data_IF_107748401342
#
_entry.id   IF_107748401342
#
_cell.length_a   1.000
_cell.length_b   1.000
_cell.length_c   1.000
_cell.angle_alpha   90.00
_cell.angle_beta   90.00
_cell.angle_gamma   90.00
#
_symmetry.space_group_name_H-M   'P 1'
#
loop_
_entity.id
_entity.type
_entity.pdbx_description
1 polymer ?
#
# COMPACT_ATOMS: atom_id res chain seq x y z
N UNK A 1 -11.70 13.10 59.56
CA UNK A 1 -10.85 11.98 58.38
C UNK A 1 -10.77 12.15 57.06
N UNK A 2 -10.28 12.77 56.13
CA UNK A 2 -10.59 12.51 54.93
C UNK A 2 -9.75 11.40 54.57
N UNK A 3 -10.30 11.20 53.51
CA UNK A 3 -9.62 10.42 52.11
C UNK A 3 -10.52 10.25 50.94
N UNK A 4 -10.87 11.22 50.27
CA UNK A 4 -11.45 11.32 48.99
C UNK A 4 -10.09 10.43 47.88
N UNK A 5 -10.78 9.42 47.48
CA UNK A 5 -10.12 8.47 46.09
C UNK A 5 -10.13 9.37 44.98
N UNK A 6 -8.96 10.00 44.87
CA UNK A 6 -8.16 10.38 43.96
C UNK A 6 -8.03 9.62 42.70
N UNK A 7 -9.23 9.53 42.05
CA UNK A 7 -9.01 8.37 40.37
C UNK A 7 -9.12 9.82 39.39
N UNK A 8 -7.97 10.73 39.81
CA UNK A 8 -7.68 11.51 38.29
C UNK A 8 -7.21 11.09 36.98
N UNK A 9 -8.15 10.22 36.59
CA UNK A 9 -8.35 9.71 35.07
C UNK A 9 -8.79 10.16 34.48
N UNK A 10 -8.10 11.71 33.41
CA UNK A 10 -8.09 12.49 32.23
C UNK A 10 -7.64 11.88 30.95
N UNK A 11 -7.35 10.24 31.28
CA UNK A 11 -6.56 9.55 29.88
C UNK A 11 -7.51 9.13 29.24
N UNK A 12 -7.28 9.11 27.78
CA UNK A 12 -7.39 8.78 26.46
C UNK A 12 -6.63 7.93 26.29
N UNK A 13 -7.92 6.79 25.63
CA UNK A 13 -7.19 5.57 25.06
C UNK A 13 -7.33 5.32 24.00
N UNK A 14 -6.75 5.61 22.72
CA UNK A 14 -7.35 5.01 21.14
C UNK A 14 -7.10 3.31 21.06
N UNK A 15 -8.19 3.24 20.72
CA UNK A 15 -7.96 1.44 20.48
C UNK A 15 -8.51 1.19 18.87
N UNK A 16 -7.34 0.23 18.04
CA UNK A 16 -7.36 -0.10 17.50
C UNK A 16 -7.57 1.44 16.08
N UNK A 17 -6.25 1.83 16.19
CA UNK A 17 -5.96 3.00 15.54
C UNK A 17 -6.04 2.54 14.16
N UNK A 18 -6.47 4.27 12.92
CA UNK A 18 -6.48 4.21 11.83
C UNK A 18 -6.31 5.35 11.51
N UNK A 19 -5.59 5.41 10.30
CA UNK A 19 -5.33 6.45 9.76
C UNK A 19 -6.18 7.98 9.76
N UNK A 20 -7.06 7.95 9.93
CA UNK A 20 -8.19 8.64 10.14
C UNK A 20 -8.15 9.52 11.93
N UNK A 21 -7.64 8.41 12.64
CA UNK A 21 -7.21 9.40 13.94
C UNK A 21 -5.93 9.77 14.15
N UNK A 22 -5.41 10.34 12.95
CA UNK A 22 -4.23 11.25 12.51
C UNK A 22 -4.96 12.59 13.43
N UNK A 23 -3.87 13.36 13.92
CA UNK A 23 -4.56 14.77 14.32
C UNK A 23 -4.15 15.42 15.67
N UNK A 24 -4.63 16.67 16.03
CA UNK A 24 -4.18 17.51 17.15
C UNK A 24 -5.54 16.76 18.25
N UNK A 25 -4.77 16.37 19.29
CA UNK A 25 -5.61 15.97 20.47
C UNK A 25 -5.21 16.88 21.71
N UNK A 26 -6.24 17.53 22.14
CA UNK A 26 -5.86 18.39 22.86
C UNK A 26 -7.09 17.95 24.35
N UNK A 27 -5.91 18.01 25.24
CA UNK A 27 -6.78 17.95 26.69
C UNK A 27 -7.41 19.07 27.25
N UNK A 28 -8.03 19.58 27.97
CA UNK A 28 -8.39 20.60 28.51
C UNK A 28 -9.39 19.97 30.13
N UNK A 29 -8.48 20.80 31.16
CA UNK A 29 -9.06 20.62 32.32
C UNK A 29 -9.96 22.40 32.66
N UNK A 30 -11.24 22.19 33.03
CA UNK A 30 -12.09 22.86 33.17
C UNK A 30 -12.54 22.93 34.45
N UNK A 31 -12.17 24.46 35.10
CA UNK A 31 -12.87 24.25 36.76
C UNK A 31 -14.02 25.44 36.42
N UNK A 32 -14.56 26.18 37.31
CA UNK A 32 -16.08 27.09 37.66
C UNK A 32 -14.86 28.57 37.24
N UNK A 33 -14.01 28.25 37.11
CA UNK A 33 -14.02 30.26 37.06
C UNK A 33 -12.57 30.03 35.85
N UNK A 34 -11.50 29.20 35.39
CA UNK A 34 -10.70 29.01 34.32
C UNK A 34 -10.67 27.32 34.00
N UNK A 35 -9.96 27.67 32.74
CA UNK A 35 -9.63 26.10 31.70
C UNK A 35 -7.70 26.58 31.51
N UNK A 36 -7.29 25.48 31.92
CA UNK A 36 -5.77 24.68 31.00
C UNK A 36 -5.95 23.85 30.00
N UNK A 37 -5.50 23.98 29.48
CA UNK A 37 -5.17 22.93 27.92
C UNK A 37 -3.48 22.63 27.74
N UNK A 38 -3.10 21.15 27.65
CA UNK A 38 -1.95 20.95 27.01
C UNK A 38 -2.25 20.23 25.56
N UNK A 39 -1.06 20.34 24.46
CA UNK A 39 -2.02 19.85 23.15
C UNK A 39 -0.64 18.63 22.36
N UNK A 40 -1.03 17.57 21.64
CA UNK A 40 -0.29 17.03 21.21
C UNK A 40 -0.73 16.36 19.99
N UNK A 41 0.32 15.84 18.96
CA UNK A 41 -0.22 15.36 17.51
C UNK A 41 0.39 14.14 17.58
N UNK A 42 -0.74 13.86 17.46
CA UNK A 42 -0.62 12.15 16.89
C UNK A 42 -0.55 11.71 15.19
N UNK A 43 0.23 11.32 14.71
CA UNK A 43 0.53 10.80 13.44
C UNK A 43 0.51 9.16 13.45
N UNK A 44 -0.65 8.66 12.95
CA UNK A 44 -0.83 6.88 12.21
C UNK A 44 -0.20 7.09 11.50
N UNK A 45 0.66 5.94 11.14
CA UNK A 45 1.80 5.56 9.97
C UNK A 45 0.78 4.31 9.46
N UNK A 46 0.31 4.04 7.97
CA UNK A 46 -0.11 2.98 7.42
C UNK A 46 0.90 2.33 6.06
N UNK A 47 0.60 0.53 6.25
CA UNK A 47 0.96 0.46 4.54
C UNK A 47 0.51 0.93 2.99
N UNK A 48 1.30 0.97 2.38
CA UNK A 48 0.66 2.31 1.56
C UNK A 48 -0.75 2.01 0.82
N UNK A 49 -1.33 2.69 -0.06
CA UNK A 49 -2.35 2.58 -0.72
C UNK A 49 -2.42 1.90 -1.93
N UNK A 50 -3.45 1.30 -2.88
CA UNK A 50 -3.52 0.89 -4.00
C UNK A 50 -3.01 1.56 -5.02
N UNK A 51 -1.71 1.04 -5.84
CA UNK A 51 -1.10 2.00 -7.01
C UNK A 51 -2.20 2.28 -7.58
N UNK A 52 -2.27 3.17 -8.79
CA UNK A 52 -3.32 3.51 -9.56
C UNK A 52 -2.79 3.24 -11.22
N UNK A 53 -3.90 3.47 -11.75
CA UNK A 53 -3.50 4.00 -13.40
C UNK A 53 -2.53 2.69 -14.31
N UNK A 54 -2.55 1.31 -13.78
CA UNK A 54 -1.67 0.48 -14.13
C UNK A 54 -2.13 -0.17 -16.04
N UNK A 55 -1.32 0.09 -16.32
CA UNK A 55 -1.05 0.41 -17.98
C UNK A 55 0.02 -1.03 -18.29
N UNK A 56 -0.64 -1.76 -19.20
CA UNK A 56 0.24 -2.50 -20.10
C UNK A 56 0.53 -2.50 -21.23
N UNK A 57 2.12 -2.20 -21.41
CA UNK A 57 2.68 -1.76 -22.66
C UNK A 57 3.05 -3.16 -23.69
N UNK A 58 4.05 -2.92 -24.18
CA UNK A 58 4.82 -3.85 -25.39
C UNK A 58 4.70 -5.15 -24.72
N UNK A 59 4.25 -6.12 -25.22
CA UNK A 59 4.06 -7.71 -24.58
C UNK A 59 4.92 -8.47 -25.90
N UNK A 60 6.11 -9.68 -25.49
CA UNK A 60 6.36 -10.20 -25.93
C UNK A 60 5.86 -11.48 -25.82
N UNK A 61 6.74 -12.81 -26.10
CA UNK A 61 6.01 -14.32 -26.03
C UNK A 61 6.68 -14.57 -24.11
N UNK A 62 7.34 -13.98 -23.93
CA UNK A 62 8.21 -13.83 -22.49
C UNK A 62 7.94 -12.81 -21.33
N UNK A 63 7.74 -11.67 -22.03
CA UNK A 63 7.81 -10.81 -20.84
C UNK A 63 6.50 -9.53 -21.36
N UNK A 64 5.91 -8.62 -20.25
CA UNK A 64 5.09 -7.54 -20.79
C UNK A 64 5.81 -6.29 -20.09
N UNK A 65 5.86 -5.15 -20.53
CA UNK A 65 5.92 -3.87 -19.67
C UNK A 65 4.78 -3.02 -19.14
N UNK A 66 5.21 -3.03 -17.91
CA UNK A 66 3.45 -2.22 -17.11
C UNK A 66 4.30 -1.33 -16.36
N UNK A 67 3.54 -0.08 -16.65
CA UNK A 67 3.71 1.29 -15.65
C UNK A 67 2.04 1.57 -14.93
N UNK A 68 2.58 2.35 -13.93
CA UNK A 68 1.52 2.70 -12.91
C UNK A 68 1.83 4.08 -12.43
N UNK A 69 0.70 4.86 -11.55
CA UNK A 69 0.82 5.73 -10.75
C UNK A 69 1.19 5.33 -9.17
N UNK A 70 1.64 6.34 -8.30
CA UNK A 70 1.35 6.37 -7.15
C UNK A 70 0.05 5.78 -6.17
N UNK A 71 0.01 5.51 -5.12
CA UNK A 71 -1.18 5.51 -4.54
C UNK A 71 -1.04 5.99 -3.23
N UNK A 72 -1.58 6.44 -2.34
CA UNK A 72 -1.45 7.22 -1.07
C UNK A 72 -0.20 6.65 -0.03
N UNK A 73 0.62 7.40 0.15
CA UNK A 73 1.69 6.96 0.74
C UNK A 73 1.47 6.69 2.55
N UNK A 74 0.17 7.02 3.11
CA UNK A 74 -0.21 7.06 4.30
C UNK A 74 0.80 7.00 5.23
N UNK A 75 1.19 8.23 5.34
CA UNK A 75 2.43 8.76 6.13
C UNK A 75 3.84 8.04 6.45
N UNK A 76 3.66 7.34 5.35
CA UNK A 76 5.14 6.32 5.04
C UNK A 76 5.35 6.01 3.83
N UNK A 77 6.98 6.30 3.30
CA UNK A 77 7.05 6.75 2.02
C UNK A 77 7.17 5.59 1.18
N UNK A 78 6.72 4.97 0.14
CA UNK A 78 6.82 3.81 -0.19
C UNK A 78 8.57 3.33 -0.76
N UNK A 79 9.02 1.98 -0.30
CA UNK A 79 10.10 1.27 -0.59
C UNK A 79 10.11 0.88 -1.82
N UNK A 80 9.33 0.11 -1.68
CA UNK A 80 9.08 -1.30 -2.97
C UNK A 80 8.21 -1.19 -4.22
N UNK A 81 7.94 -1.76 -4.62
CA UNK A 81 6.87 -2.48 -6.00
C UNK A 81 6.93 -3.57 -5.91
N UNK A 82 6.03 -4.64 -5.97
CA UNK A 82 6.25 -5.85 -6.15
C UNK A 82 4.92 -6.15 -6.85
N UNK A 83 5.25 -7.05 -7.96
CA UNK A 83 4.27 -6.90 -9.76
C UNK A 83 3.69 -8.94 -9.43
N UNK A 84 2.41 -8.53 -9.43
CA UNK A 84 1.81 -10.24 -9.02
C UNK A 84 0.90 -10.47 -10.60
N UNK A 85 0.78 -11.52 -11.07
CA UNK A 85 0.02 -11.92 -12.13
C UNK A 85 -0.89 -13.33 -11.82
N UNK A 86 -2.07 -13.36 -12.74
CA UNK A 86 -2.95 -14.64 -12.27
C UNK A 86 -3.34 -15.04 -13.91
N UNK A 87 -3.35 -15.99 -14.37
CA UNK A 87 -3.47 -17.04 -15.51
C UNK A 87 -4.61 -17.83 -15.32
N UNK A 88 -5.04 -18.42 -16.28
CA UNK A 88 -6.10 -19.61 -15.99
C UNK A 88 -5.44 -20.66 -15.05
N UNK A 89 -4.48 -21.14 -15.10
CA UNK A 89 -4.16 -21.75 -15.17
C UNK A 89 -3.21 -21.74 -13.13
N UNK A 90 -3.29 -20.59 -12.88
CA UNK A 90 -2.64 -20.17 -11.40
C UNK A 90 -3.75 -20.08 -10.43
N UNK A 91 -3.27 -20.45 -8.94
CA UNK A 91 -4.09 -20.51 -7.79
C UNK A 91 -4.19 -19.51 -7.50
N UNK A 92 -5.20 -18.21 -7.93
CA UNK A 92 -4.94 -17.08 -7.40
C UNK A 92 -3.78 -16.02 -7.91
N UNK A 93 -3.58 -15.04 -7.04
CA UNK A 93 -2.38 -13.94 -7.52
C UNK A 93 -1.06 -14.39 -7.17
N UNK A 94 0.07 -15.03 -8.32
CA UNK A 94 1.40 -15.06 -7.88
C UNK A 94 2.66 -14.01 -8.50
N UNK A 95 3.65 -14.07 -6.96
CA UNK A 95 4.18 -13.43 -7.48
C UNK A 95 5.18 -13.20 -8.58
N UNK A 96 5.48 -12.19 -9.66
CA UNK A 96 6.36 -12.55 -11.15
C UNK A 96 7.38 -11.95 -10.92
N UNK A 97 8.54 -12.28 -11.26
CA UNK A 97 9.67 -12.03 -11.71
C UNK A 97 10.22 -10.51 -12.74
N UNK A 98 10.83 -9.26 -12.37
CA UNK A 98 10.80 -8.34 -12.54
C UNK A 98 12.17 -7.89 -13.30
N UNK A 99 12.53 -7.35 -14.30
CA UNK A 99 13.62 -6.18 -14.59
C UNK A 99 13.27 -4.77 -14.42
N UNK A 100 13.75 -3.99 -13.27
CA UNK A 100 14.80 -4.81 -12.09
C UNK A 100 14.09 -5.60 -11.20
N UNK A 101 15.17 -6.43 -10.76
CA UNK A 101 14.60 -7.79 -9.69
C UNK A 101 13.65 -6.58 -8.31
N UNK A 102 14.39 -5.60 -8.56
CA UNK A 102 13.65 -5.12 -7.00
C UNK A 102 13.41 -3.71 -7.86
N UNK A 103 12.12 -3.41 -7.82
CA UNK A 103 11.58 -1.91 -8.27
C UNK A 103 11.38 -0.93 -7.25
N UNK A 104 12.19 0.45 -6.87
CA UNK A 104 12.17 0.96 -5.95
C UNK A 104 11.03 2.04 -6.14
N UNK A 105 10.24 2.61 -4.52
CA UNK A 105 8.89 3.18 -4.48
C UNK A 105 9.02 4.55 -5.44
N UNK A 106 10.32 4.86 -6.17
CA UNK A 106 10.60 6.15 -6.97
C UNK A 106 10.39 6.06 -8.31
N UNK A 107 10.12 4.18 -8.64
CA UNK A 107 10.37 3.77 -10.07
C UNK A 107 8.84 3.57 -10.33
N UNK A 108 8.01 3.92 -11.51
CA UNK A 108 6.80 3.89 -11.65
C UNK A 108 6.62 2.76 -12.88
N UNK A 109 7.32 1.99 -13.07
CA UNK A 109 7.04 1.08 -14.24
C UNK A 109 8.64 -0.19 -14.30
N UNK A 110 8.20 -1.36 -14.82
CA UNK A 110 8.98 -2.32 -14.79
C UNK A 110 8.65 -3.32 -16.09
N UNK A 111 9.97 -4.49 -16.23
CA UNK A 111 9.33 -5.44 -16.94
C UNK A 111 8.96 -6.63 -16.34
N UNK A 112 7.92 -7.73 -16.63
CA UNK A 112 7.49 -8.31 -16.06
C UNK A 112 8.76 -9.73 -17.33
N UNK A 113 8.93 -10.10 -16.63
CA UNK A 113 9.85 -11.22 -17.54
C UNK A 113 9.56 -13.12 -17.03
N UNK A 114 9.81 -14.09 -17.97
CA UNK A 114 9.57 -15.37 -17.95
C UNK A 114 8.11 -15.77 -18.01
N UNK A 115 7.75 -15.20 -18.27
CA UNK A 115 6.24 -15.19 -18.89
C UNK A 115 5.77 -16.50 -19.69
N UNK A 116 4.71 -17.37 -20.04
CA UNK A 116 4.74 -18.40 -20.54
C UNK A 116 4.30 -17.59 -21.99
N UNK A 117 4.34 -18.44 -23.09
CA UNK A 117 3.92 -18.17 -24.29
C UNK A 117 2.49 -18.11 -24.78
N UNK A 118 1.75 -17.75 -25.64
CA UNK A 118 0.63 -17.98 -25.66
C UNK A 118 -1.10 -18.06 -24.77
N UNK A 119 -0.12 -17.52 -23.61
CA UNK A 119 -1.35 -17.46 -22.04
C UNK A 119 -1.74 -16.03 -21.70
N UNK A 120 -3.21 -16.48 -21.42
CA UNK A 120 -3.54 -15.19 -21.00
C UNK A 120 -2.85 -14.90 -19.79
N UNK A 121 -2.53 -13.21 -19.22
CA UNK A 121 -2.61 -12.89 -18.02
C UNK A 121 -3.38 -11.93 -17.18
N UNK A 122 -3.57 -11.36 -16.19
CA UNK A 122 -3.99 -10.04 -15.46
C UNK A 122 -2.83 -9.70 -14.85
N UNK A 123 -2.45 -8.51 -14.53
CA UNK A 123 -1.43 -7.91 -13.84
C UNK A 123 -1.74 -7.07 -12.48
N UNK A 124 -1.46 -7.33 -11.18
CA UNK A 124 -1.78 -6.22 -10.13
C UNK A 124 -0.06 -5.37 -9.92
N UNK A 125 -0.52 -4.59 -9.14
CA UNK A 125 0.75 -3.90 -8.74
C UNK A 125 0.67 -3.67 -6.95
N UNK A 126 1.49 -3.99 -6.13
CA UNK A 126 1.52 -3.76 -4.67
C UNK A 126 2.39 -3.34 -4.33
N UNK A 127 2.15 -1.73 -3.81
CA UNK A 127 3.22 -1.02 -2.93
C UNK A 127 3.73 -1.66 -1.07
N UNK A 128 4.81 -1.68 -0.75
CA UNK A 128 5.28 -1.40 0.19
C UNK A 128 6.34 -0.69 1.14
N UNK A 129 6.25 -0.37 1.88
CA UNK A 129 6.70 0.42 2.78
C UNK A 129 7.26 0.08 4.64
N UNK A 130 8.24 0.85 4.93
CA UNK A 130 8.32 0.24 6.45
C UNK A 130 6.76 -0.54 7.53
N UNK A 131 5.86 -0.24 6.88
CA UNK A 131 4.38 -0.12 8.38
C UNK A 131 4.23 -1.94 7.15
N UNK A 132 4.50 -1.96 5.96
CA UNK A 132 3.72 -3.42 5.73
C UNK A 132 3.35 -3.20 4.08
N UNK A 133 3.10 -4.14 3.72
CA UNK A 133 2.46 -4.21 2.00
C UNK A 133 1.24 -3.81 2.41
N UNK A 134 0.99 -3.15 1.19
CA UNK A 134 -0.43 -1.87 1.06
C UNK A 134 -1.27 -3.08 0.07
N UNK A 135 -2.28 -2.55 -0.29
CA UNK A 135 -3.39 -2.42 -0.99
C UNK A 135 -2.90 -2.92 -2.50
N UNK A 136 -3.60 -3.98 -3.34
CA UNK A 136 -2.81 -3.95 -4.50
C UNK A 136 -4.12 -3.22 -5.25
N UNK A 137 -3.37 -2.47 -6.36
CA UNK A 137 -4.13 -1.74 -7.60
C UNK A 137 -5.00 -2.50 -8.00
N UNK A 138 -6.04 -1.92 -8.48
CA UNK A 138 -6.86 -2.53 -9.76
C UNK A 138 -6.11 -3.41 -10.44
N UNK A 139 -6.87 -4.52 -11.03
CA UNK A 139 -6.19 -5.59 -12.08
C UNK A 139 -6.15 -4.90 -13.15
N UNK A 140 -5.34 -5.23 -14.14
CA UNK A 140 -5.18 -4.74 -15.85
C UNK A 140 -6.29 -5.50 -16.15
N UNK A 141 -6.70 -5.15 -17.85
CA UNK A 141 -7.09 -6.13 -18.27
C UNK A 141 -6.49 -7.20 -18.43
N UNK A 142 -7.02 -8.21 -19.35
CA UNK A 142 -6.70 -9.62 -19.91
C UNK A 142 -5.68 -9.59 -20.51
N UNK A 143 -4.56 -9.77 -20.50
CA UNK A 143 -3.88 -9.68 -22.20
C UNK A 143 -3.34 -11.18 -22.03
N UNK A 144 -3.18 -11.76 -23.71
CA UNK A 144 -2.24 -12.87 -23.94
C UNK A 144 -0.60 -12.42 -24.81
N UNK A 145 0.07 -13.47 -24.20
CA UNK A 145 1.15 -13.41 -24.74
C UNK A 145 1.47 -13.69 -26.10
N UNK A 146 2.50 -13.12 -26.76
CA UNK A 146 2.74 -13.76 -27.99
C UNK A 146 2.86 -15.46 -28.24
N UNK A 147 2.80 -16.03 -29.41
CA UNK A 147 2.71 -17.64 -29.61
C UNK A 147 4.31 -17.37 -29.20
N UNK A 148 4.92 -18.97 -29.10
CA UNK A 148 6.98 -18.97 -29.28
C UNK A 148 7.13 -18.14 -30.57
N UNK A 149 8.35 -17.54 -30.99
CA UNK A 149 8.69 -17.70 -32.13
C UNK A 149 9.05 -18.78 -32.72
N UNK A 150 8.30 -19.16 -34.11
CA UNK A 150 8.59 -20.52 -35.12
C UNK A 150 9.68 -19.74 -35.98
N UNK A 151 10.29 -20.37 -35.71
CA UNK A 151 11.65 -20.07 -36.33
C UNK A 151 11.66 -20.64 -38.38
#
# INVERSE_FOLDING_TARGET
>A
MFYCHQESAGDLMVRNIQLKHSGKYVCMVHTVVDSVSAAADLIVRGPPGAPEGLMVGEITDSSAQLSWGSGPDNHSPVTTYSIQARTPFSIGWQAVRTVPDSVPGQMFHATVIDLNPWVDYEFRVVASNNVGVGEPSMQSKQIRTKAAGTF
#
